data_IF_672072406061
#
_entry.id   IF_672072406061
#
_cell.length_a   1.000
_cell.length_b   1.000
_cell.length_c   1.000
_cell.angle_alpha   90.00
_cell.angle_beta   90.00
_cell.angle_gamma   90.00
#
_symmetry.space_group_name_H-M   'P 1'
#
loop_
_entity.id
_entity.type
_entity.pdbx_description
1 polymer ?
#
# COMPACT_ATOMS: atom_id res chain seq x y z
N UNK A 1 23.33 -3.98 3.37
CA UNK A 1 22.43 -3.33 4.06
C UNK A 1 21.42 -2.65 3.02
N UNK A 2 20.03 -2.75 3.05
CA UNK A 2 19.08 -2.05 2.24
C UNK A 2 18.77 -0.81 2.67
N UNK A 3 19.23 -0.46 1.92
CA UNK A 3 19.12 1.48 2.15
C UNK A 3 17.58 1.79 1.75
N UNK A 4 16.83 0.80 2.30
CA UNK A 4 15.14 1.52 2.17
C UNK A 4 15.13 2.46 2.91
N UNK A 5 14.88 3.66 1.86
CA UNK A 5 13.93 5.05 2.66
C UNK A 5 12.84 4.58 3.70
N UNK A 6 12.90 5.12 4.73
CA UNK A 6 11.41 4.67 6.27
C UNK A 6 10.47 4.84 5.66
N UNK A 7 9.58 3.98 5.56
CA UNK A 7 8.20 3.69 4.82
C UNK A 7 7.41 5.05 5.23
N UNK A 8 6.28 5.31 4.95
CA UNK A 8 5.61 7.15 5.25
C UNK A 8 5.18 6.49 6.74
N UNK A 9 5.06 7.97 7.29
CA UNK A 9 4.63 7.73 8.72
C UNK A 9 3.16 8.00 8.65
N UNK A 10 2.52 7.20 9.20
CA UNK A 10 0.95 7.14 9.67
C UNK A 10 0.02 6.05 8.69
N UNK A 11 0.75 5.47 7.76
CA UNK A 11 0.51 4.16 7.43
C UNK A 11 1.08 2.73 7.55
N UNK A 12 0.49 2.02 7.02
CA UNK A 12 0.77 0.67 7.53
C UNK A 12 0.72 -0.20 6.18
N UNK A 13 1.56 -1.05 5.86
CA UNK A 13 2.11 -2.28 4.80
C UNK A 13 2.09 -3.35 5.14
N UNK A 14 1.91 -4.54 4.34
CA UNK A 14 2.07 -6.00 4.33
C UNK A 14 2.69 -6.54 3.23
N UNK A 15 3.73 -7.15 3.76
CA UNK A 15 4.59 -7.58 2.19
C UNK A 15 4.09 -8.84 1.61
N UNK A 16 3.54 -8.89 0.20
CA UNK A 16 3.38 -9.96 -0.41
C UNK A 16 4.29 -10.55 -1.59
N UNK A 17 4.37 -11.85 -1.16
CA UNK A 17 5.51 -12.23 -2.35
C UNK A 17 4.64 -12.33 -4.07
N UNK A 18 5.56 -13.19 -4.78
CA UNK A 18 5.15 -13.59 -6.17
C UNK A 18 4.05 -14.26 -6.31
N UNK A 19 3.45 -15.36 -5.63
CA UNK A 19 2.84 -16.02 -5.91
C UNK A 19 1.20 -15.05 -5.32
N UNK A 20 1.16 -14.18 -3.66
CA UNK A 20 0.18 -13.91 -3.38
C UNK A 20 -0.40 -12.91 -4.73
N UNK A 21 0.48 -12.47 -5.13
CA UNK A 21 0.27 -11.11 -6.46
C UNK A 21 -0.01 -11.62 -7.40
N UNK A 22 0.56 -12.76 -7.98
CA UNK A 22 -0.07 -13.63 -9.11
C UNK A 22 -1.41 -14.13 -9.43
N UNK A 23 -1.77 -14.74 -8.12
CA UNK A 23 -2.69 -16.03 -8.07
C UNK A 23 -3.92 -15.84 -6.83
N UNK A 24 -3.61 -14.81 -6.25
CA UNK A 24 -4.23 -14.28 -4.72
C UNK A 24 -5.37 -12.81 -4.86
N UNK A 25 -4.52 -12.29 -5.24
CA UNK A 25 -5.00 -10.31 -5.28
C UNK A 25 -5.72 -10.31 -6.24
N UNK A 26 -7.22 -10.14 -6.00
CA UNK A 26 -7.80 -9.05 -6.84
C UNK A 26 -8.58 -7.46 -6.46
N UNK A 27 -9.37 -6.88 -7.63
CA UNK A 27 -9.25 -6.03 -7.19
C UNK A 27 -11.15 -5.83 -7.13
N UNK A 28 -11.28 -4.84 -6.41
CA UNK A 28 -12.76 -4.52 -5.99
C UNK A 28 -12.52 -2.53 -5.66
N UNK A 29 -13.54 -2.39 -6.31
CA UNK A 29 -13.81 -1.02 -5.95
C UNK A 29 -12.27 0.11 -5.70
N UNK A 30 -11.46 -0.31 -7.00
CA UNK A 30 -10.31 0.06 -6.86
C UNK A 30 -9.35 -0.37 -5.86
N UNK A 31 -9.63 -0.94 -4.78
CA UNK A 31 -9.29 -1.74 -3.61
C UNK A 31 -8.40 -3.08 -4.20
N UNK A 32 -6.99 -2.95 -3.70
CA UNK A 32 -6.38 -4.54 -4.20
C UNK A 32 -7.14 -4.97 -2.97
N UNK A 33 -7.74 -6.89 -3.40
CA UNK A 33 -8.61 -7.46 -2.41
C UNK A 33 -7.87 -8.96 -1.96
N UNK A 34 -7.30 -9.20 -1.01
CA UNK A 34 -7.21 -10.90 -0.85
C UNK A 34 -8.62 -11.73 -0.37
N UNK A 35 -8.47 -13.07 -0.82
CA UNK A 35 -9.71 -13.97 -0.33
C UNK A 35 -10.20 -14.06 1.18
N UNK A 36 -8.72 -13.99 2.05
CA UNK A 36 -9.69 -13.63 3.57
C UNK A 36 -10.10 -12.35 3.74
N UNK A 37 -10.53 -11.64 2.94
CA UNK A 37 -11.35 -10.34 3.12
C UNK A 37 -10.55 -8.62 3.19
N UNK A 38 -8.73 -8.73 3.51
CA UNK A 38 -8.02 -7.97 3.65
C UNK A 38 -8.10 -7.08 2.26
N UNK A 39 -7.70 -5.40 2.63
CA UNK A 39 -7.89 -4.46 1.42
C UNK A 39 -6.59 -4.06 1.47
N UNK A 40 -6.39 -3.33 0.12
CA UNK A 40 -5.18 -2.29 0.36
C UNK A 40 -5.26 -1.59 -0.70
N UNK A 41 -4.97 0.15 -0.55
CA UNK A 41 -5.36 1.04 -1.51
C UNK A 41 -4.33 0.88 -2.80
N UNK A 42 -2.86 0.26 -2.22
CA UNK A 42 -2.06 0.73 -3.53
C UNK A 42 -1.14 -0.49 -3.22
N UNK A 43 -0.06 -1.10 -4.61
CA UNK A 43 0.67 -2.41 -4.89
C UNK A 43 2.01 -1.27 -5.21
N UNK A 44 2.74 -1.07 -3.85
CA UNK A 44 4.33 -0.68 -4.34
C UNK A 44 5.21 -1.79 -4.50
N UNK A 45 5.86 -1.44 -5.81
CA UNK A 45 7.19 -2.58 -6.35
C UNK A 45 8.01 -1.74 -5.99
N UNK A 46 9.22 -2.02 -5.15
CA UNK A 46 10.19 -0.57 -5.42
C UNK A 46 11.47 -1.70 -5.95
N UNK A 47 12.34 -0.44 -6.34
CA UNK A 47 13.18 -0.68 -7.39
C UNK A 47 13.80 -2.12 -8.16
N UNK A 48 12.55 -2.91 -8.60
CA UNK A 48 12.59 -4.06 -9.18
C UNK A 48 12.87 -3.85 -10.85
N UNK A 49 14.36 -4.34 -10.70
CA UNK A 49 14.91 -4.44 -12.32
C UNK A 49 14.41 -5.48 -12.63
N UNK A 50 14.37 -6.72 -12.12
CA UNK A 50 13.92 -8.28 -13.03
C UNK A 50 12.95 -8.39 -12.39
N UNK A 51 12.05 -9.02 -13.68
CA UNK A 51 10.88 -9.46 -13.40
C UNK A 51 10.36 -10.78 -14.07
N UNK A 52 9.22 -11.64 -13.60
CA UNK A 52 9.22 -12.84 -14.52
C UNK A 52 7.77 -12.21 -15.35
N UNK A 53 7.68 -12.72 -16.66
CA UNK A 53 6.68 -11.94 -17.79
C UNK A 53 4.88 -12.63 -17.07
N UNK A 54 5.31 -13.62 -16.50
CA UNK A 54 3.42 -13.43 -15.62
C UNK A 54 3.13 -12.39 -14.61
N UNK A 55 3.97 -11.96 -13.86
CA UNK A 55 4.07 -10.91 -12.87
C UNK A 55 3.70 -9.41 -13.48
N UNK A 56 4.56 -9.54 -14.69
CA UNK A 56 4.41 -8.50 -15.64
C UNK A 56 2.91 -8.19 -16.06
N UNK A 57 2.71 -9.51 -16.34
CA UNK A 57 1.22 -9.21 -17.10
C UNK A 57 0.33 -8.92 -16.20
N UNK A 58 0.41 -9.95 -14.87
CA UNK A 58 -0.55 -9.82 -13.74
C UNK A 58 -0.84 -8.33 -13.29
N UNK A 59 0.69 -7.42 -13.06
CA UNK A 59 0.61 -5.93 -12.85
C UNK A 59 -0.53 -5.05 -13.93
N UNK A 60 0.31 -5.42 -14.90
CA UNK A 60 -1.01 -5.12 -16.14
C UNK A 60 -2.80 -5.26 -15.95
N UNK A 61 -3.29 -7.03 -15.37
CA UNK A 61 -4.14 -6.96 -15.44
C UNK A 61 -5.32 -6.19 -14.16
N UNK A 62 -4.49 -6.10 -12.64
CA UNK A 62 -4.98 -5.81 -11.67
C UNK A 62 -4.97 -4.02 -12.12
N UNK A 63 -4.08 -3.33 -12.95
CA UNK A 63 -4.21 -1.84 -13.49
C UNK A 63 -5.69 -1.81 -14.45
N UNK A 64 -5.24 -2.96 -15.25
CA UNK A 64 -7.21 -2.88 -16.08
C UNK A 64 -8.05 -2.64 -15.47
N UNK A 65 -7.93 -3.57 -14.25
CA UNK A 65 -9.48 -3.77 -12.83
C UNK A 65 -9.62 -2.59 -12.36
N UNK A 66 -8.53 -1.32 -11.89
CA UNK A 66 -8.40 -0.03 -11.26
C UNK A 66 -7.91 0.27 -10.26
N UNK A 67 -6.51 -0.74 -9.96
CA UNK A 67 -5.68 -0.88 -9.06
C UNK A 67 -4.62 0.39 -8.89
N UNK A 68 -4.55 0.70 -7.83
CA UNK A 68 -3.02 1.93 -7.75
C UNK A 68 -1.82 0.63 -7.66
N UNK A 69 -1.28 1.18 -8.97
CA UNK A 69 0.44 0.28 -8.67
C UNK A 69 1.24 1.39 -8.81
N UNK A 70 2.68 1.60 -7.77
CA UNK A 70 3.85 2.36 -7.90
C UNK A 70 4.60 1.32 -8.02
N UNK A 71 5.04 1.49 -9.55
CA UNK A 71 6.33 0.94 -10.11
C UNK A 71 7.05 0.72 -11.25
N UNK A 72 8.51 1.50 -11.48
CA UNK A 72 8.97 1.57 -12.73
C UNK A 72 9.04 0.32 -13.52
N UNK A 73 9.31 0.50 -14.80
CA UNK A 73 9.17 -0.55 -15.47
C UNK A 73 10.33 -1.51 -15.51
N UNK A 74 10.98 -2.93 -15.31
CA UNK A 74 11.33 -3.61 -15.47
C UNK A 74 12.48 -3.71 -16.60
N UNK A 75 13.87 -3.97 -16.38
CA UNK A 75 14.98 -4.06 -17.01
C UNK A 75 14.89 -5.16 -17.72
N UNK A 76 14.39 -6.26 -17.38
CA UNK A 76 14.81 -7.72 -17.82
C UNK A 76 13.88 -8.49 -17.16
N UNK A 77 13.94 -9.97 -17.83
CA UNK A 77 12.98 -11.12 -17.33
C UNK A 77 13.95 -11.75 -16.32
N UNK A 78 13.67 -12.09 -14.93
CA UNK A 78 14.09 -12.75 -13.65
C UNK A 78 14.21 -14.21 -13.93
N UNK A 79 13.82 -14.51 -15.33
CA UNK A 79 14.43 -16.37 -15.51
C UNK A 79 15.23 -15.89 -17.25
N UNK A 80 15.91 -17.30 -17.48
CA UNK A 80 16.41 -17.46 -18.72
C UNK A 80 15.39 -18.24 -19.95
N UNK A 81 14.00 -18.92 -18.90
CA UNK A 81 13.39 -19.47 -19.57
C UNK A 81 12.95 -19.07 -20.86
N UNK A 82 12.89 -19.96 -22.24
CA UNK A 82 12.62 -19.75 -23.28
C UNK A 82 13.41 -18.51 -24.17
N UNK A 83 14.90 -18.07 -24.04
CA UNK A 83 15.79 -17.88 -24.31
C UNK A 83 15.27 -16.49 -25.16
N UNK A 84 15.56 -16.18 -26.47
CA UNK A 84 15.34 -14.90 -27.35
C UNK A 84 13.76 -14.84 -27.22
N UNK A 85 12.74 -15.88 -27.27
CA UNK A 85 11.55 -15.98 -27.57
C UNK A 85 11.05 -15.23 -25.97
N UNK A 86 11.17 -15.79 -25.06
CA UNK A 86 11.08 -15.73 -23.44
C UNK A 86 11.14 -14.21 -23.25
N UNK A 87 11.98 -13.62 -23.87
CA UNK A 87 12.78 -12.22 -23.74
C UNK A 87 11.88 -11.35 -24.77
N UNK A 88 11.54 -11.87 -25.85
CA UNK A 88 10.71 -10.78 -26.41
C UNK A 88 9.29 -10.60 -26.12
N UNK A 89 8.92 -11.48 -25.22
CA UNK A 89 7.64 -12.02 -24.87
C UNK A 89 7.49 -10.97 -23.22
N UNK A 90 8.44 -11.16 -22.91
CA UNK A 90 8.95 -9.99 -21.44
C UNK A 90 8.96 -8.45 -22.01
N UNK A 91 9.48 -8.06 -23.40
CA UNK A 91 9.80 -6.61 -23.56
C UNK A 91 7.55 -6.30 -24.26
N UNK A 92 7.16 -7.47 -24.80
CA UNK A 92 5.87 -7.11 -25.43
C UNK A 92 5.01 -6.99 -23.94
N UNK A 93 5.19 -7.77 -23.04
CA UNK A 93 4.79 -7.66 -21.60
C UNK A 93 4.66 -6.23 -20.92
N UNK A 94 5.74 -6.02 -20.77
CA UNK A 94 6.38 -4.58 -20.45
C UNK A 94 5.85 -3.49 -21.16
N UNK A 95 5.78 -3.72 -22.19
CA UNK A 95 5.27 -2.30 -23.28
C UNK A 95 3.57 -2.65 -22.86
N UNK A 96 3.38 -3.31 -22.78
CA UNK A 96 1.63 -2.95 -22.87
C UNK A 96 1.62 -2.45 -21.56
N UNK A 97 2.13 -2.46 -20.43
CA UNK A 97 1.97 -1.85 -18.95
C UNK A 97 2.38 -0.58 -19.07
N UNK A 98 3.72 0.16 -19.47
CA UNK A 98 4.35 0.82 -19.31
C UNK A 98 4.06 1.64 -20.24
N UNK A 99 4.63 1.14 -21.79
CA UNK A 99 4.72 2.19 -23.30
C UNK A 99 5.55 2.93 -22.60
N UNK A 100 5.36 4.19 -23.37
CA UNK A 100 6.26 4.86 -23.49
C UNK A 100 5.97 5.82 -21.95
N UNK A 101 5.89 5.43 -21.21
CA UNK A 101 5.92 5.77 -19.72
C UNK A 101 6.72 6.11 -19.11
N UNK A 102 7.72 6.64 -19.54
CA UNK A 102 9.21 6.44 -18.90
C UNK A 102 9.34 7.99 -17.60
N UNK A 103 8.63 9.19 -17.89
CA UNK A 103 8.89 10.44 -17.01
C UNK A 103 8.29 10.06 -15.79
N UNK A 104 8.40 10.62 -14.35
CA UNK A 104 7.50 10.17 -13.31
C UNK A 104 6.53 10.93 -13.71
N UNK A 105 5.31 10.12 -12.97
CA UNK A 105 4.17 10.95 -12.69
C UNK A 105 3.09 9.73 -12.82
N UNK A 106 1.79 10.34 -12.67
CA UNK A 106 0.74 9.39 -12.41
C UNK A 106 0.14 8.90 -14.03
N UNK A 107 -0.18 7.68 -14.41
CA UNK A 107 -0.57 7.61 -15.37
C UNK A 107 -1.53 6.56 -15.87
N UNK A 108 -2.94 7.07 -16.37
CA UNK A 108 -4.11 5.48 -16.62
C UNK A 108 -3.97 4.72 -17.25
N UNK A 109 -4.39 3.55 -16.65
CA UNK A 109 -3.81 2.47 -17.38
C UNK A 109 -4.99 1.43 -16.87
N UNK A 110 -5.86 1.26 -18.08
CA UNK A 110 -7.71 0.98 -18.07
C UNK A 110 -8.16 1.64 -16.98
N UNK A 111 -9.21 1.07 -15.75
CA UNK A 111 -9.45 1.84 -14.51
C UNK A 111 -8.44 2.17 -13.62
N UNK A 112 -7.43 1.75 -13.42
CA UNK A 112 -6.18 1.90 -12.55
C UNK A 112 -5.68 2.82 -13.32
N UNK A 113 -4.41 3.26 -12.18
CA UNK A 113 -3.29 4.16 -11.91
C UNK A 113 -2.03 3.91 -11.58
N UNK A 114 -1.05 4.10 -12.72
CA UNK A 114 0.15 3.45 -12.73
C UNK A 114 1.07 5.03 -12.28
N UNK A 115 1.48 4.88 -11.34
CA UNK A 115 2.96 5.79 -11.08
C UNK A 115 4.37 5.59 -11.33
N UNK A 116 4.73 6.24 -11.94
CA UNK A 116 6.33 5.51 -12.43
C UNK A 116 6.81 6.77 -12.39
N UNK A 117 8.41 6.60 -11.80
CA UNK A 117 9.77 7.11 -12.01
C UNK A 117 9.27 7.76 -9.97
N UNK A 118 8.15 7.54 -9.51
CA UNK A 118 8.14 7.93 -8.51
C UNK A 118 8.47 7.36 -6.79
N UNK A 119 8.80 8.31 -5.89
CA UNK A 119 8.81 7.39 -4.51
C UNK A 119 7.36 7.06 -3.85
N UNK A 120 7.51 5.97 -3.23
CA UNK A 120 5.95 5.83 -2.40
C UNK A 120 5.48 7.41 -1.56
N UNK A 121 6.29 8.60 -1.04
CA UNK A 121 5.43 9.16 -0.57
C UNK A 121 5.08 10.57 -1.70
N UNK A 122 6.15 10.60 -2.78
CA UNK A 122 5.06 11.14 -3.90
C UNK A 122 4.10 10.74 -4.55
N UNK A 123 3.92 9.13 -4.65
CA UNK A 123 2.97 8.86 -5.01
C UNK A 123 1.63 8.72 -3.84
N UNK A 124 1.86 8.96 -2.55
CA UNK A 124 0.81 9.21 -1.93
C UNK A 124 0.23 10.73 -1.92
N UNK A 125 1.31 11.53 -1.82
CA UNK A 125 1.01 12.76 -1.92
C UNK A 125 0.52 12.99 -3.26
N UNK A 126 0.29 12.90 -4.40
CA UNK A 126 -0.02 12.49 -5.60
C UNK A 126 -1.41 12.19 -5.84
N UNK A 127 -1.85 11.26 -5.51
CA UNK A 127 -2.89 10.68 -5.22
C UNK A 127 -3.93 11.14 -3.86
N UNK A 128 -2.89 12.12 -2.89
CA UNK A 128 -3.81 12.79 -1.98
C UNK A 128 -4.54 11.48 -1.16
N UNK A 129 -3.95 10.55 -1.27
CA UNK A 129 -3.82 9.14 -0.12
C UNK A 129 -3.96 9.87 1.08
N UNK A 130 -4.37 10.10 2.12
CA UNK A 130 -4.24 10.41 3.43
C UNK A 130 -3.83 9.17 4.37
N UNK A 131 -3.12 9.37 5.58
CA UNK A 131 -2.62 8.31 6.44
C UNK A 131 -3.88 7.94 7.08
N UNK A 132 -3.59 6.83 8.01
CA UNK A 132 -4.38 6.17 9.07
C UNK A 132 -4.40 6.69 10.59
N UNK A 133 -3.20 7.20 10.84
CA UNK A 133 -2.88 7.96 12.10
C UNK A 133 -1.58 9.55 11.82
N UNK A 134 -2.44 10.09 12.13
CA UNK A 134 -1.35 11.26 12.31
C UNK A 134 -0.89 11.64 13.91
N UNK A 135 0.47 11.33 14.16
CA UNK A 135 1.39 11.07 15.50
C UNK A 135 2.24 12.26 15.30
N UNK A 136 2.67 13.50 16.46
CA UNK A 136 4.06 14.21 16.36
C UNK A 136 4.86 13.10 16.94
N UNK A 137 4.46 11.99 17.47
CA UNK A 137 5.76 10.86 17.78
C UNK A 137 5.67 9.55 16.80
N UNK A 138 7.26 9.72 15.81
CA UNK A 138 7.34 9.01 14.96
C UNK A 138 7.52 7.50 15.65
N UNK A 139 7.89 7.22 16.58
CA UNK A 139 7.67 6.02 17.27
C UNK A 139 6.86 5.38 17.96
N UNK A 140 5.44 5.99 17.69
CA UNK A 140 4.34 5.09 18.53
C UNK A 140 3.63 4.20 17.35
N UNK A 141 3.99 3.19 18.11
CA UNK A 141 3.03 1.73 17.65
C UNK A 141 1.82 1.96 17.97
N UNK A 142 1.42 2.01 16.54
CA UNK A 142 -0.13 1.31 16.60
C UNK A 142 -0.49 0.20 14.85
N UNK A 143 -1.90 -0.11 15.35
CA UNK A 143 -2.13 -1.57 14.22
C UNK A 143 -3.93 -0.90 14.24
N UNK A 144 -4.03 -0.66 13.06
CA UNK A 144 -5.85 -0.70 12.60
C UNK A 144 -5.97 -1.86 11.81
N UNK A 145 -7.16 -2.10 12.65
CA UNK A 145 -8.23 -3.17 12.11
C UNK A 145 -9.64 -2.56 11.34
N UNK A 146 -10.32 -2.65 10.32
CA UNK A 146 -11.57 -2.44 10.32
C UNK A 146 -12.41 -3.47 10.36
N UNK A 147 -14.03 -3.69 10.89
CA UNK A 147 -15.31 -4.54 10.86
C UNK A 147 -15.87 -3.83 10.38
N UNK A 148 -17.41 -4.53 10.66
CA UNK A 148 -18.30 -4.00 9.44
C UNK A 148 -18.61 -2.75 10.54
N UNK A 149 -18.39 -2.61 11.23
CA UNK A 149 -19.18 -2.31 12.37
C UNK A 149 -18.43 -0.97 13.32
N UNK A 150 -17.21 -1.28 13.35
CA UNK A 150 -15.89 -0.50 14.02
C UNK A 150 -14.87 -0.24 13.45
N UNK A 151 -14.15 0.85 13.33
CA UNK A 151 -12.28 1.03 13.21
C UNK A 151 -11.88 0.68 14.81
N UNK A 152 -10.74 -0.66 14.67
CA UNK A 152 -10.10 -0.65 16.07
C UNK A 152 -8.72 -0.26 15.83
N UNK A 153 -8.16 0.47 16.56
CA UNK A 153 -6.92 1.37 16.63
C UNK A 153 -5.85 0.95 18.15
N UNK A 154 -5.67 -0.32 17.98
CA UNK A 154 -4.83 -0.64 19.04
C UNK A 154 -2.97 0.07 19.26
N UNK A 155 -3.06 0.66 20.07
CA UNK A 155 -1.83 1.88 20.58
C UNK A 155 -1.01 1.18 21.45
N UNK A 156 0.21 1.13 21.35
CA UNK A 156 1.21 1.57 22.27
C UNK A 156 1.96 2.11 22.09
N UNK A 157 2.84 2.89 23.55
CA UNK A 157 3.82 3.75 24.04
C UNK A 157 4.79 3.22 23.20
N UNK A 158 5.71 4.04 22.90
CA UNK A 158 7.19 3.35 22.47
C UNK A 158 8.09 2.85 23.75
N UNK A 159 8.68 1.67 23.05
CA UNK A 159 9.60 1.00 23.78
C UNK A 159 10.24 1.70 24.97
N UNK A 160 10.68 2.77 24.69
CA UNK A 160 11.19 3.53 25.79
C UNK A 160 10.52 4.53 26.40
N UNK A 161 9.94 4.99 27.11
CA UNK A 161 9.57 6.25 27.17
C UNK A 161 7.75 6.31 27.59
N UNK A 162 7.29 7.44 27.93
CA UNK A 162 5.78 7.14 27.80
C UNK A 162 5.06 8.50 26.67
N UNK A 163 4.33 8.25 26.10
CA UNK A 163 3.87 9.42 24.99
C UNK A 163 2.83 10.29 25.85
N UNK A 164 2.88 11.20 25.66
CA UNK A 164 1.92 13.03 25.86
C UNK A 164 1.80 13.42 24.78
N UNK A 165 0.93 13.17 24.30
CA UNK A 165 0.38 14.53 22.67
C UNK A 165 -1.02 13.89 22.30
N UNK A 166 -1.58 14.83 21.35
CA UNK A 166 -3.00 14.32 20.61
C UNK A 166 -2.15 13.21 19.39
N UNK A 167 -3.40 12.21 19.03
CA UNK A 167 -3.06 11.61 17.80
C UNK A 167 -4.48 11.57 17.10
N UNK A 168 -4.36 11.37 15.98
CA UNK A 168 -5.40 12.20 15.23
C UNK A 168 -5.78 10.51 14.24
N UNK A 169 -6.83 9.63 14.43
CA UNK A 169 -7.15 8.58 13.94
C UNK A 169 -8.49 8.56 12.75
N UNK A 170 -8.05 8.25 11.07
CA UNK A 170 -9.09 7.98 10.56
C UNK A 170 -10.09 7.41 10.50
N UNK A 171 -10.89 8.09 11.42
CA UNK A 171 -12.37 7.09 11.67
C UNK A 171 -13.41 8.03 11.78
N UNK A 172 -14.69 7.72 11.85
CA UNK A 172 -15.56 8.16 12.07
C UNK A 172 -16.67 7.75 13.49
N UNK A 173 -16.81 8.42 13.74
CA UNK A 173 -18.23 7.92 15.08
C UNK A 173 -17.74 8.32 16.48
N UNK A 174 -18.28 7.63 17.70
CA UNK A 174 -18.18 7.38 18.94
C UNK A 174 -16.62 6.86 19.24
N UNK A 175 -16.23 7.60 20.06
CA UNK A 175 -14.71 7.25 19.96
C UNK A 175 -14.66 6.22 21.72
N UNK A 176 -14.31 4.81 21.53
CA UNK A 176 -14.07 4.52 22.88
C UNK A 176 -12.70 4.08 23.03
N UNK A 177 -12.49 4.31 24.40
CA UNK A 177 -11.07 3.83 25.19
C UNK A 177 -10.79 2.30 25.64
N UNK A 178 -10.34 1.68 25.46
CA UNK A 178 -10.51 -0.04 25.66
C UNK A 178 -8.78 -0.16 26.50
N UNK A 179 -9.60 -0.30 27.94
CA UNK A 179 -7.87 -0.91 28.60
C UNK A 179 -7.64 -2.04 28.42
N UNK A 180 -6.32 -2.32 28.05
CA UNK A 180 -6.26 -3.75 27.53
C UNK A 180 -5.81 -5.03 28.76
N UNK A 181 -5.16 -4.00 29.67
CA UNK A 181 -4.75 -4.51 30.87
C UNK A 181 -6.03 -4.99 31.93
N UNK A 182 -7.18 -4.56 31.89
CA UNK A 182 -7.94 -4.36 33.06
C UNK A 182 -9.55 -4.53 32.48
N UNK A 183 -9.52 -4.34 31.34
CA UNK A 183 -10.77 -4.55 30.46
C UNK A 183 -11.81 -3.34 30.82
N UNK A 184 -11.16 -1.88 31.19
CA UNK A 184 -12.36 -1.14 31.70
C UNK A 184 -12.26 -0.17 30.35
N UNK A 185 -13.34 -0.03 29.68
CA UNK A 185 -14.09 0.65 28.82
C UNK A 185 -14.12 2.05 29.08
N UNK A 186 -14.00 3.32 28.71
CA UNK A 186 -14.91 4.65 28.66
C UNK A 186 -15.22 5.19 27.09
N UNK A 187 -15.96 6.27 27.53
CA UNK A 187 -15.83 7.32 26.25
C UNK A 187 -14.58 8.52 26.08
N UNK A 188 -13.65 7.87 25.03
CA UNK A 188 -12.60 8.80 24.48
C UNK A 188 -13.39 10.41 24.64
N UNK A 189 -12.64 11.08 25.46
CA UNK A 189 -12.89 12.46 24.90
C UNK A 189 -12.08 12.83 23.70
N UNK A 190 -12.68 13.63 22.61
CA UNK A 190 -12.54 13.53 21.12
C UNK A 190 -12.98 14.45 20.09
N UNK A 191 -12.15 15.56 19.53
CA UNK A 191 -13.03 16.07 18.23
C UNK A 191 -12.47 15.95 17.26
N UNK A 192 -13.42 15.68 15.88
CA UNK A 192 -13.35 15.46 15.17
C UNK A 192 -12.97 16.94 14.19
N UNK A 193 -12.33 16.42 13.57
CA UNK A 193 -11.77 17.14 12.70
C UNK A 193 -10.77 16.84 11.55
N UNK A 194 -11.26 17.59 10.26
CA UNK A 194 -10.76 16.93 8.92
C UNK A 194 -10.72 15.79 8.41
N UNK A 195 -11.50 14.74 8.66
CA UNK A 195 -11.56 13.84 8.61
C UNK A 195 -10.95 12.66 9.42
N UNK A 196 -10.44 13.23 10.44
CA UNK A 196 -10.11 12.54 11.62
C UNK A 196 -11.00 12.62 12.55
#
# INVERSE_FOLDING_TARGET
PSQHAPFPLGFRYDYCNTDILTHRLTVSGGLLCTPEGLTYRMLWIPHNQRMLTSTVERIGSLLRQGALVVASAPCSPATLMGGKQGEKAFRQAVERVWGKRHKPGLYRVGKGTLAVGMSIQEALEATRMQPDVQSPDSNLQWLHRRTQDADWYFVAAPPQGTFRGQVRFRCQGIAEEWNPVNGRIWQADVTQADGY
#
